data_IF_316152890704
#
_entry.id   IF_316152890704
#
_cell.length_a   1.000
_cell.length_b   1.000
_cell.length_c   1.000
_cell.angle_alpha   90.00
_cell.angle_beta   90.00
_cell.angle_gamma   90.00
#
_symmetry.space_group_name_H-M   'P 1'
#
loop_
_entity.id
_entity.type
_entity.pdbx_description
1 polymer ?
#
# COMPACT_ATOMS: atom_id res chain seq x y z
N UNK A 1 20.41 -3.19 7.31
CA UNK A 1 19.34 -2.15 8.16
C UNK A 1 18.30 -3.33 8.85
N UNK A 2 17.81 -4.88 8.35
CA UNK A 2 17.08 -5.52 8.69
C UNK A 2 17.20 -6.73 10.03
N UNK A 3 18.55 -6.57 10.40
CA UNK A 3 19.18 -6.90 11.39
C UNK A 3 18.10 -6.57 12.50
N UNK A 4 17.51 -7.89 13.48
CA UNK A 4 16.44 -7.83 14.69
C UNK A 4 17.72 -8.47 16.00
N UNK A 5 17.45 -7.87 17.17
CA UNK A 5 18.43 -8.14 17.86
C UNK A 5 17.96 -9.27 18.86
N UNK A 6 18.94 -10.25 18.90
CA UNK A 6 18.56 -11.42 19.56
C UNK A 6 17.73 -11.14 20.66
N UNK A 7 17.51 -12.45 21.22
CA UNK A 7 16.76 -12.61 22.93
C UNK A 7 17.71 -12.21 24.20
N UNK A 8 18.55 -12.97 23.41
CA UNK A 8 20.06 -12.85 24.54
C UNK A 8 20.66 -11.30 24.88
N UNK A 9 20.10 -10.45 24.05
CA UNK A 9 20.33 -8.84 24.10
C UNK A 9 19.92 -8.08 24.44
N UNK A 10 20.23 -7.12 25.23
CA UNK A 10 19.86 -6.10 26.16
C UNK A 10 19.00 -4.81 25.32
N UNK A 11 19.05 -5.32 23.87
CA UNK A 11 18.65 -4.85 22.91
C UNK A 11 17.76 -5.71 22.09
N UNK A 12 17.33 -6.57 22.86
CA UNK A 12 16.44 -8.13 22.40
C UNK A 12 14.72 -7.46 21.69
N UNK A 13 14.28 -7.82 20.86
CA UNK A 13 13.12 -7.70 20.15
C UNK A 13 13.48 -6.01 18.57
N UNK A 14 14.09 -5.57 19.54
CA UNK A 14 14.72 -4.00 18.25
C UNK A 14 15.79 -4.11 17.12
N UNK A 15 14.66 -3.34 15.83
CA UNK A 15 15.17 -3.81 14.51
C UNK A 15 16.43 -2.95 14.80
N UNK A 16 17.65 -3.21 13.88
CA UNK A 16 18.48 -2.33 13.64
C UNK A 16 18.44 -0.89 13.49
N UNK A 17 17.71 -0.74 11.82
CA UNK A 17 17.21 -0.34 11.47
C UNK A 17 16.53 0.99 11.84
N UNK A 18 15.56 1.13 12.43
CA UNK A 18 14.69 1.39 13.51
C UNK A 18 15.52 2.32 14.58
N UNK A 19 16.38 1.94 15.44
CA UNK A 19 17.26 2.25 16.03
C UNK A 19 18.24 3.23 15.50
N UNK A 20 18.47 2.82 14.33
CA UNK A 20 19.14 3.72 13.22
C UNK A 20 18.71 5.15 12.88
N UNK A 21 17.38 5.10 12.73
CA UNK A 21 16.65 5.85 12.22
C UNK A 21 16.20 6.92 13.21
N UNK A 22 16.26 6.25 14.75
CA UNK A 22 15.83 6.59 15.55
C UNK A 22 17.48 8.17 16.33
N UNK A 23 18.15 7.55 15.85
CA UNK A 23 19.87 7.80 16.08
C UNK A 23 19.55 9.05 15.51
N UNK A 24 19.38 8.99 13.59
CA UNK A 24 19.74 9.84 12.97
C UNK A 24 18.71 11.30 13.17
N UNK A 25 17.21 10.80 13.49
CA UNK A 25 16.33 11.60 14.04
C UNK A 25 16.38 12.56 15.10
N UNK A 26 17.26 12.02 16.17
CA UNK A 26 18.11 12.79 17.28
C UNK A 26 19.10 13.83 16.92
N UNK A 27 20.07 13.16 16.00
CA UNK A 27 21.32 13.99 15.15
C UNK A 27 19.94 15.21 14.26
N UNK A 28 19.25 14.95 13.88
CA UNK A 28 18.73 15.96 13.06
C UNK A 28 17.50 16.93 13.96
N UNK A 29 17.92 16.40 15.34
CA UNK A 29 17.37 17.56 16.49
C UNK A 29 15.91 17.41 16.18
N UNK A 30 15.59 16.29 15.89
CA UNK A 30 13.92 15.59 15.77
C UNK A 30 13.53 16.30 14.63
N UNK A 31 14.03 16.62 13.55
CA UNK A 31 13.42 16.55 11.89
C UNK A 31 13.14 15.33 11.62
N UNK A 32 12.13 14.77 11.69
CA UNK A 32 12.32 13.66 11.04
C UNK A 32 12.30 13.44 9.36
N UNK A 33 11.96 14.48 8.46
CA UNK A 33 12.26 14.55 6.89
C UNK A 33 13.83 14.26 7.08
N UNK A 34 14.69 15.42 7.65
CA UNK A 34 15.60 15.18 7.43
C UNK A 34 16.70 14.17 7.97
N UNK A 35 16.30 13.21 8.93
CA UNK A 35 16.26 12.10 9.83
C UNK A 35 16.55 10.68 7.95
N UNK A 36 15.25 10.74 7.43
CA UNK A 36 14.84 9.70 6.68
C UNK A 36 15.61 10.37 5.57
N UNK A 37 16.20 11.88 5.30
CA UNK A 37 16.94 12.24 4.12
C UNK A 37 18.54 11.56 3.95
N UNK A 38 18.74 11.87 5.68
CA UNK A 38 20.51 11.15 6.10
C UNK A 38 20.29 9.51 6.13
N UNK A 39 19.37 9.15 6.49
CA UNK A 39 18.97 7.49 6.39
C UNK A 39 19.60 6.85 4.43
N UNK A 40 18.78 8.10 4.19
CA UNK A 40 18.73 7.54 2.57
C UNK A 40 19.97 7.54 1.92
N UNK A 41 20.69 9.01 2.04
CA UNK A 41 22.18 9.31 2.32
C UNK A 41 23.10 8.10 2.45
N UNK A 42 23.19 6.92 3.87
CA UNK A 42 24.30 6.75 3.82
C UNK A 42 23.72 5.09 3.63
N UNK A 43 22.86 4.74 3.31
CA UNK A 43 22.20 3.66 2.35
C UNK A 43 22.35 3.83 1.08
N UNK A 44 22.95 4.54 0.60
CA UNK A 44 22.93 4.77 -0.52
C UNK A 44 22.06 4.55 -1.73
N UNK A 45 20.90 4.75 -1.22
CA UNK A 45 19.67 4.09 -2.50
C UNK A 45 19.34 5.22 -3.52
N UNK A 46 18.91 4.93 -4.92
CA UNK A 46 18.36 5.43 -6.04
C UNK A 46 17.13 5.37 -5.73
N UNK A 47 16.85 6.90 -6.04
CA UNK A 47 15.38 7.52 -5.56
C UNK A 47 15.16 8.41 -4.36
N UNK A 48 13.97 8.16 -4.00
CA UNK A 48 13.36 9.42 -2.71
C UNK A 48 12.77 8.26 -1.81
N UNK A 49 12.84 8.24 -0.35
CA UNK A 49 11.59 7.80 0.30
C UNK A 49 11.39 9.33 1.19
N UNK A 50 10.00 9.27 0.99
CA UNK A 50 9.01 10.94 1.37
C UNK A 50 8.20 9.84 2.44
N UNK A 51 8.27 10.40 3.60
CA UNK A 51 6.95 10.32 4.68
C UNK A 51 5.92 11.26 3.89
N UNK A 52 5.09 10.12 4.36
CA UNK A 52 3.78 10.62 4.07
C UNK A 52 3.33 11.85 4.58
N UNK A 53 3.49 11.92 6.12
CA UNK A 53 3.28 13.07 6.95
C UNK A 53 4.64 12.73 8.29
N UNK A 54 5.23 14.22 8.54
CA UNK A 54 5.69 14.03 9.99
C UNK A 54 5.30 14.55 11.15
N UNK A 55 3.65 14.40 11.28
CA UNK A 55 3.11 14.39 12.79
C UNK A 55 2.63 13.29 12.77
N UNK A 56 2.81 12.82 14.20
CA UNK A 56 2.32 11.49 14.91
C UNK A 56 1.10 10.86 14.89
N UNK A 57 0.83 10.31 14.27
CA UNK A 57 -0.32 9.84 13.67
C UNK A 57 -0.93 8.44 13.79
N UNK A 58 -2.11 7.65 14.40
CA UNK A 58 -2.64 6.90 14.76
C UNK A 58 -4.25 6.44 13.42
N UNK A 59 -3.58 5.24 13.16
CA UNK A 59 -4.79 4.42 12.45
C UNK A 59 -5.75 4.02 13.24
N UNK A 60 -6.77 4.10 12.85
CA UNK A 60 -8.16 4.17 13.39
C UNK A 60 -9.11 3.44 12.57
N UNK A 61 -9.61 1.88 12.70
CA UNK A 61 -10.90 1.09 11.88
C UNK A 61 -11.75 1.94 12.97
N UNK A 62 -13.20 1.48 11.65
CA UNK A 62 -14.39 1.94 12.74
C UNK A 62 -14.84 0.54 11.73
N UNK A 63 -15.85 -0.14 12.64
CA UNK A 63 -16.23 -1.29 11.65
C UNK A 63 -17.69 -1.37 12.08
N UNK A 64 -18.22 -2.65 10.92
CA UNK A 64 -19.84 -2.61 10.25
C UNK A 64 -20.57 -2.45 11.62
N UNK A 65 -19.92 -3.15 12.76
CA UNK A 65 -21.21 -3.05 14.09
C UNK A 65 -20.74 -1.96 15.02
N UNK A 66 -19.84 -0.53 14.63
CA UNK A 66 -19.73 0.33 14.96
C UNK A 66 -18.49 0.16 16.32
N UNK A 67 -17.85 -0.74 16.28
CA UNK A 67 -16.78 -0.88 17.31
C UNK A 67 -15.82 0.03 16.78
N UNK A 68 -14.59 0.09 17.00
CA UNK A 68 -13.59 0.98 16.61
C UNK A 68 -12.31 0.37 17.89
N UNK A 69 -11.60 -0.03 16.73
CA UNK A 69 -9.68 -0.07 17.45
C UNK A 69 -8.82 0.95 16.60
N UNK A 70 -8.35 1.54 17.77
CA UNK A 70 -6.71 2.69 17.15
C UNK A 70 -5.65 1.69 17.38
N UNK A 71 -4.96 1.48 16.48
CA UNK A 71 -3.63 0.89 16.28
C UNK A 71 -3.42 0.02 15.07
N UNK A 72 -2.58 0.02 14.09
CA UNK A 72 -2.47 -0.39 12.71
C UNK A 72 -2.34 -1.80 12.93
N UNK A 73 -1.48 -2.64 13.60
CA UNK A 73 -1.09 -3.92 14.25
C UNK A 73 -2.46 -4.53 15.21
N UNK A 74 -3.18 -3.90 15.05
CA UNK A 74 -4.70 -4.13 15.85
C UNK A 74 -5.73 -4.19 15.49
N UNK A 75 -5.86 -3.59 14.16
CA UNK A 75 -6.84 -3.63 13.50
C UNK A 75 -7.21 -5.25 12.62
N UNK A 76 -6.25 -5.52 12.26
CA UNK A 76 -6.77 -7.42 11.91
C UNK A 76 -7.13 -8.14 12.62
N UNK A 77 -6.88 -7.99 13.49
CA UNK A 77 -7.27 -9.10 15.20
C UNK A 77 -8.88 -8.66 15.48
N UNK A 78 -9.72 -7.80 14.80
CA UNK A 78 -11.16 -7.44 15.61
C UNK A 78 -12.01 -8.50 14.74
N UNK A 79 -11.65 -9.02 13.70
CA UNK A 79 -12.63 -10.34 13.24
C UNK A 79 -14.24 -9.85 12.44
N UNK A 80 -14.60 -8.55 12.71
CA UNK A 80 -15.48 -7.64 12.03
C UNK A 80 -14.74 -6.67 10.69
N UNK A 81 -15.75 -6.64 9.60
CA UNK A 81 -15.30 -5.65 8.89
C UNK A 81 -15.45 -4.78 9.03
N UNK A 82 -14.07 -4.51 8.25
CA UNK A 82 -13.89 -2.79 8.25
C UNK A 82 -15.00 -1.81 7.66
N UNK A 83 -15.37 -0.80 8.46
CA UNK A 83 -16.82 0.29 7.60
C UNK A 83 -15.76 1.35 7.18
N UNK A 84 -14.96 1.85 8.02
CA UNK A 84 -14.52 3.12 8.01
C UNK A 84 -12.82 3.21 8.41
N UNK A 85 -11.94 4.29 7.26
CA UNK A 85 -10.56 4.14 8.53
C UNK A 85 -10.38 5.82 8.33
N UNK A 86 -9.85 6.57 9.79
CA UNK A 86 -9.51 7.68 9.63
C UNK A 86 -8.02 7.26 10.30
N UNK A 87 -7.73 8.76 10.26
CA UNK A 87 -6.38 8.64 11.70
C UNK A 87 -6.79 9.80 12.59
N UNK A 88 -6.00 9.34 13.55
CA UNK A 88 -6.23 10.43 14.77
C UNK A 88 -4.10 10.74 14.95
N UNK A 89 -4.53 12.30 15.23
CA UNK A 89 -5.12 13.69 14.94
C UNK A 89 -5.74 13.40 13.19
N UNK A 90 -7.10 13.85 12.85
CA UNK A 90 -7.84 13.50 11.94
C UNK A 90 -7.10 14.96 10.75
N UNK A 91 -6.94 15.50 11.26
CA UNK A 91 -6.43 17.26 10.32
C UNK A 91 -4.84 16.71 10.21
N UNK A 92 -3.75 15.78 10.11
CA UNK A 92 -2.72 15.24 9.73
C UNK A 92 -2.81 15.91 8.76
N UNK A 93 -1.76 16.73 8.25
CA UNK A 93 -1.06 17.44 6.96
C UNK A 93 0.30 16.38 5.96
N UNK A 94 -0.15 16.35 4.71
CA UNK A 94 1.20 16.21 3.87
C UNK A 94 2.44 16.54 4.20
N UNK A 95 3.69 15.69 3.95
CA UNK A 95 4.72 16.61 3.48
C UNK A 95 4.84 17.46 2.03
N UNK A 96 5.33 19.04 2.18
CA UNK A 96 5.47 19.51 1.14
C UNK A 96 5.85 18.55 0.09
N UNK A 97 7.40 17.79 0.30
CA UNK A 97 7.73 17.14 -0.50
C UNK A 97 7.12 16.01 -1.08
N UNK A 98 6.17 15.51 -0.46
CA UNK A 98 4.90 14.13 -1.06
C UNK A 98 3.94 15.09 -1.85
N UNK A 99 3.90 16.10 -2.14
CA UNK A 99 2.87 16.81 -2.81
C UNK A 99 3.37 17.16 -4.16
N UNK A 100 4.53 17.90 -3.47
CA UNK A 100 5.87 17.79 -4.90
C UNK A 100 6.09 16.80 -6.08
N UNK A 101 6.29 15.72 -5.30
CA UNK A 101 6.47 14.37 -5.86
C UNK A 101 5.19 14.00 -6.84
N UNK A 102 3.97 13.88 -6.13
CA UNK A 102 2.64 14.09 -7.11
C UNK A 102 2.51 14.70 -7.57
N UNK A 103 2.61 15.86 -7.39
CA UNK A 103 2.95 16.69 -8.72
C UNK A 103 3.49 16.90 -10.07
N UNK A 104 4.52 16.32 -9.55
CA UNK A 104 5.47 16.05 -10.91
C UNK A 104 5.74 14.86 -11.39
N UNK A 105 4.81 13.72 -10.80
CA UNK A 105 4.95 12.31 -11.33
C UNK A 105 4.16 12.32 -13.01
N UNK A 106 4.62 11.50 -13.20
CA UNK A 106 4.59 11.18 -14.54
C UNK A 106 3.33 9.63 -14.75
N UNK A 107 3.81 9.14 -13.78
CA UNK A 107 2.82 7.81 -12.77
C UNK A 107 2.74 7.64 -11.39
N UNK A 108 1.61 7.08 -10.91
CA UNK A 108 1.09 7.43 -9.76
C UNK A 108 1.02 5.85 -9.40
N UNK A 109 1.56 4.98 -8.70
CA UNK A 109 1.59 3.69 -8.06
C UNK A 109 1.02 3.38 -7.28
N UNK A 110 -0.07 2.76 -6.24
CA UNK A 110 -0.71 2.76 -5.54
C UNK A 110 -0.44 1.21 -5.64
N UNK A 111 -0.04 0.51 -4.03
CA UNK A 111 0.29 -1.03 -3.95
C UNK A 111 1.43 -1.52 -4.60
N UNK A 112 1.98 -2.20 -4.50
CA UNK A 112 0.73 -3.37 -3.63
C UNK A 112 0.69 -3.48 -2.12
N UNK A 113 -0.12 -4.16 -1.53
CA UNK A 113 0.21 -3.63 -0.07
C UNK A 113 -0.97 -4.19 0.69
N UNK A 114 -1.23 -4.07 1.49
CA UNK A 114 -2.13 -4.62 2.45
C UNK A 114 -3.72 -3.17 2.17
N UNK A 115 -4.58 -3.51 2.27
CA UNK A 115 -5.49 -2.39 1.54
C UNK A 115 -5.48 -0.99 3.03
N UNK A 116 -6.35 -1.55 3.78
CA UNK A 116 -6.52 -0.40 5.02
C UNK A 116 -5.29 -0.30 5.90
N UNK A 117 -4.31 -1.20 5.76
CA UNK A 117 -3.55 -0.86 7.15
C UNK A 117 -1.63 -0.30 6.01
N UNK A 118 -1.57 -0.17 4.45
CA UNK A 118 -0.73 -0.03 4.27
C UNK A 118 -0.75 1.23 2.56
N UNK A 119 -2.33 0.68 1.90
CA UNK A 119 -2.29 1.69 1.10
C UNK A 119 -3.32 2.91 1.42
N UNK A 120 -4.26 2.82 2.29
CA UNK A 120 -5.13 3.71 2.53
C UNK A 120 -5.07 4.70 3.10
N UNK A 121 -4.07 4.32 4.78
CA UNK A 121 -3.43 5.32 5.32
C UNK A 121 -2.75 6.35 5.00
N UNK A 122 -1.84 6.25 3.34
CA UNK A 122 -1.74 7.42 2.90
C UNK A 122 -2.29 8.04 2.16
N UNK A 123 -3.40 8.16 1.73
CA UNK A 123 -4.17 8.07 0.51
C UNK A 123 -4.94 9.23 1.71
N UNK A 124 -5.52 8.64 3.17
CA UNK A 124 -6.62 9.45 3.80
C UNK A 124 -6.00 10.81 4.64
N UNK A 125 -4.63 10.49 4.43
CA UNK A 125 -3.84 12.10 5.10
C UNK A 125 -4.23 13.36 3.70
N UNK A 126 -5.15 14.55 4.90
CA UNK A 126 -5.73 15.10 4.42
C UNK A 126 -4.95 16.26 3.69
N UNK A 127 -5.38 15.71 1.88
CA UNK A 127 -4.53 16.63 0.90
C UNK A 127 -3.98 15.96 -0.51
N UNK A 128 -3.60 14.14 0.16
CA UNK A 128 -3.01 13.23 -0.40
C UNK A 128 -3.79 12.43 -1.89
N UNK A 129 -5.01 12.74 -1.41
CA UNK A 129 -5.84 12.07 -2.47
C UNK A 129 -6.24 13.22 -2.89
N UNK A 130 -6.37 14.54 -2.69
CA UNK A 130 -6.68 15.70 -3.53
C UNK A 130 -5.86 15.49 -4.51
N UNK A 131 -4.26 16.29 -4.25
CA UNK A 131 -3.36 16.09 -4.67
C UNK A 131 -3.09 14.93 -6.08
N UNK A 132 -3.38 13.89 -5.84
CA UNK A 132 -3.04 12.39 -6.84
C UNK A 132 -4.52 12.97 -7.68
N UNK A 133 -5.64 13.23 -6.98
CA UNK A 133 -6.91 13.26 -8.27
C UNK A 133 -6.30 14.72 -9.33
N UNK A 134 -6.00 15.89 -8.78
CA UNK A 134 -5.77 16.75 -9.37
C UNK A 134 -4.44 16.75 -10.71
N UNK A 135 -3.60 15.56 -9.85
CA UNK A 135 -2.19 15.11 -10.94
C UNK A 135 -2.52 15.59 -12.50
N UNK A 136 -1.20 14.98 -13.27
CA UNK A 136 -1.50 14.49 -14.84
C UNK A 136 -1.23 13.15 -14.83
N UNK A 137 -0.33 12.82 -13.57
CA UNK A 137 -0.25 11.27 -13.89
C UNK A 137 -1.10 10.58 -14.31
N UNK A 138 -0.41 9.04 -14.80
CA UNK A 138 -1.54 7.84 -14.78
C UNK A 138 -1.60 7.33 -13.67
N UNK A 139 -2.75 6.79 -12.89
CA UNK A 139 -3.04 6.17 -12.09
C UNK A 139 -3.41 4.91 -12.00
N UNK A 140 -1.98 4.10 -10.87
CA UNK A 140 -2.19 2.28 -11.19
C UNK A 140 -2.51 1.84 -10.09
N UNK A 141 -3.30 1.31 -10.07
CA UNK A 141 -3.75 0.64 -8.86
C UNK A 141 -2.71 -1.14 -9.22
N UNK A 142 -2.32 -1.63 -8.14
CA UNK A 142 -1.18 -2.77 -8.12
C UNK A 142 -3.11 -3.59 -7.53
N UNK A 143 -3.64 -4.37 -7.43
CA UNK A 143 -4.50 -5.31 -6.62
C UNK A 143 -3.64 -6.25 -5.91
N UNK A 144 -3.66 -6.62 -4.69
CA UNK A 144 -3.20 -7.76 -3.96
C UNK A 144 -3.99 -9.14 -4.52
N UNK A 145 -2.95 -10.22 -4.87
CA UNK A 145 -3.02 -11.69 -5.41
C UNK A 145 -3.89 -12.26 -4.35
N UNK A 146 -3.89 -12.09 -3.04
CA UNK A 146 -4.48 -12.84 -1.97
C UNK A 146 -5.51 -11.77 -1.13
N UNK A 147 -7.01 -12.51 -0.68
CA UNK A 147 -7.15 -11.39 1.10
C UNK A 147 -6.31 -12.03 1.87
N UNK A 148 -6.60 -10.96 2.83
CA UNK A 148 -5.97 -10.81 4.05
C UNK A 148 -7.36 -10.79 5.09
N UNK A 149 -6.67 -11.60 5.96
CA UNK A 149 -7.93 -11.99 7.35
C UNK A 149 -8.02 -10.59 8.45
N UNK A 150 -8.97 -10.07 8.24
CA UNK A 150 -9.40 -9.17 9.12
C UNK A 150 -9.14 -7.72 8.32
N UNK A 151 -9.41 -7.47 7.02
CA UNK A 151 -9.04 -6.81 6.11
C UNK A 151 -9.94 -6.91 4.58
N UNK A 152 -9.61 -7.98 4.19
CA UNK A 152 -10.61 -7.95 2.88
C UNK A 152 -11.20 -9.52 2.29
N UNK A 153 -11.32 -9.80 3.51
CA UNK A 153 -11.89 -11.57 3.53
C UNK A 153 -13.26 -11.16 1.74
N UNK A 154 -13.28 -12.04 1.27
CA UNK A 154 -13.90 -12.12 0.10
C UNK A 154 -14.10 -11.35 -0.53
N UNK A 155 -13.59 -10.24 -0.53
CA UNK A 155 -12.85 -9.27 -2.02
C UNK A 155 -12.72 -9.62 -2.73
N UNK A 156 -13.45 -9.12 -4.05
CA UNK A 156 -12.79 -9.28 -5.08
C UNK A 156 -11.79 -8.16 -6.00
N UNK A 157 -11.14 -7.92 -7.00
CA UNK A 157 -10.50 -6.64 -7.26
C UNK A 157 -11.36 -5.71 -7.36
N UNK A 158 -12.67 -5.79 -7.83
CA UNK A 158 -13.71 -4.50 -7.69
C UNK A 158 -14.00 -4.28 -6.53
N UNK A 159 -14.09 -5.22 -5.34
CA UNK A 159 -14.28 -4.56 -4.19
C UNK A 159 -13.18 -3.97 -3.55
N UNK A 160 -11.73 -3.85 -4.08
CA UNK A 160 -10.77 -3.35 -3.34
C UNK A 160 -10.75 -2.29 -4.02
N UNK A 161 -10.68 -1.90 -5.58
CA UNK A 161 -10.99 -0.68 -5.70
C UNK A 161 -11.94 0.76 -5.38
N UNK A 162 -13.28 -0.34 -4.90
CA UNK A 162 -14.27 0.25 -4.60
C UNK A 162 -13.95 1.00 -3.40
N UNK A 163 -13.48 0.43 -2.23
CA UNK A 163 -12.75 0.94 -1.31
C UNK A 163 -11.89 2.10 -1.15
N UNK A 164 -10.79 1.99 -2.09
CA UNK A 164 -9.87 3.41 -2.42
C UNK A 164 -10.88 4.11 -3.24
N UNK A 165 -11.78 4.21 -3.86
CA UNK A 165 -12.54 5.41 -4.09
C UNK A 165 -13.57 6.09 -3.28
N UNK A 166 -14.08 5.24 -2.14
CA UNK A 166 -15.04 5.60 -1.31
C UNK A 166 -14.41 6.11 0.10
N UNK A 167 -13.07 6.06 0.03
CA UNK A 167 -11.89 6.69 1.12
C UNK A 167 -11.39 7.91 0.18
N UNK A 168 -11.06 8.06 -0.94
CA UNK A 168 -10.13 8.62 -1.28
C UNK A 168 -10.24 9.36 -2.73
N UNK A 169 -12.12 9.29 -3.08
CA UNK A 169 -12.73 9.88 -4.18
C UNK A 169 -12.77 9.35 -5.42
N UNK A 170 -13.62 9.73 -6.40
CA UNK A 170 -13.54 9.36 -7.90
C UNK A 170 -12.07 9.74 -8.52
N UNK A 171 -11.70 9.28 -9.32
CA UNK A 171 -10.50 9.91 -10.26
C UNK A 171 -9.41 9.39 -9.61
N UNK A 172 -9.03 8.74 -8.36
CA UNK A 172 -7.85 8.29 -8.00
C UNK A 172 -7.29 7.15 -8.33
N UNK A 173 -7.83 6.08 -9.06
CA UNK A 173 -7.60 5.29 -10.00
C UNK A 173 -7.80 5.32 -11.30
N UNK A 174 -6.78 5.21 -12.62
CA UNK A 174 -7.30 4.81 -14.42
C UNK A 174 -7.16 3.51 -14.38
N UNK A 175 -6.16 2.86 -13.95
CA UNK A 175 -6.03 1.61 -14.15
C UNK A 175 -5.57 0.79 -13.13
N UNK A 176 -6.14 -0.92 -13.48
CA UNK A 176 -5.88 -1.78 -12.20
C UNK A 176 -5.21 -2.72 -12.81
N UNK A 177 -4.18 -3.16 -12.13
CA UNK A 177 -3.54 -4.21 -12.64
C UNK A 177 -3.99 -5.37 -11.40
N UNK A 178 -4.28 -6.41 -12.16
CA UNK A 178 -4.77 -7.58 -11.01
C UNK A 178 -3.86 -8.77 -11.45
N UNK A 179 -3.83 -10.17 -11.00
CA UNK A 179 -3.61 -11.18 -11.82
C UNK A 179 -4.25 -11.90 -12.30
N UNK A 180 -3.90 -12.71 -13.45
CA UNK A 180 -4.67 -13.57 -14.34
C UNK A 180 -4.16 -14.70 -14.21
N UNK A 181 -3.18 -14.92 -13.43
CA UNK A 181 -2.62 -16.51 -13.14
C UNK A 181 -3.00 -18.04 -12.39
N UNK A 182 -3.63 -18.55 -12.78
CA UNK A 182 -3.92 -19.77 -11.91
C UNK A 182 -3.05 -20.06 -10.91
N UNK A 183 -3.26 -19.66 -9.20
CA UNK A 183 -2.07 -19.54 -8.58
C UNK A 183 -2.04 -21.59 -8.48
N UNK A 184 -1.47 -22.30 -9.06
CA UNK A 184 -1.31 -24.03 -9.44
C UNK A 184 -0.36 -24.43 -7.99
N UNK A 185 0.07 -24.00 -7.26
CA UNK A 185 0.66 -24.20 -5.87
C UNK A 185 -0.69 -24.85 -5.11
N UNK A 186 -0.91 -26.59 -5.44
CA UNK A 186 -1.98 -26.85 -4.34
C UNK A 186 -1.30 -26.81 -2.96
N UNK A 187 -0.19 -26.80 -2.62
CA UNK A 187 0.21 -27.16 -1.26
C UNK A 187 0.31 -25.52 -0.53
N UNK A 188 0.41 -24.64 -1.13
CA UNK A 188 0.57 -23.30 -0.94
C UNK A 188 -1.28 -23.08 -0.10
N UNK A 189 -1.77 -23.42 -1.59
CA UNK A 189 -3.18 -22.76 -1.55
C UNK A 189 -3.60 -23.43 -0.22
N UNK A 190 -3.51 -24.47 0.46
CA UNK A 190 -4.22 -25.45 1.72
C UNK A 190 -3.83 -24.66 2.94
N UNK A 191 -2.33 -24.49 3.12
CA UNK A 191 -1.85 -23.13 3.67
C UNK A 191 -2.60 -22.20 3.80
N UNK A 192 -2.93 -21.01 2.88
CA UNK A 192 -3.45 -19.91 2.96
C UNK A 192 -5.01 -20.42 3.32
N UNK A 193 -5.57 -21.36 2.91
CA UNK A 193 -6.91 -21.48 3.17
C UNK A 193 -7.05 -21.92 4.99
N UNK A 194 -6.29 -22.45 5.56
CA UNK A 194 -5.94 -22.43 6.95
C UNK A 194 -5.65 -21.26 8.08
N UNK A 195 -5.18 -20.21 7.34
CA UNK A 195 -5.11 -18.53 7.15
C UNK A 195 -6.22 -17.77 6.70
N UNK A 196 -7.41 -18.15 6.57
CA UNK A 196 -8.51 -17.57 6.16
C UNK A 196 -8.07 -16.83 5.13
N UNK A 197 -7.04 -16.76 4.01
CA UNK A 197 -6.74 -16.18 2.79
C UNK A 197 -7.07 -16.65 1.48
N UNK A 198 -7.52 -15.81 0.43
CA UNK A 198 -8.19 -16.88 -0.60
C UNK A 198 -7.45 -16.03 -1.79
N UNK A 199 -7.13 -16.47 -3.06
CA UNK A 199 -7.23 -16.00 -4.27
C UNK A 199 -8.23 -14.57 -4.40
N UNK A 200 -7.44 -13.43 -4.98
CA UNK A 200 -8.49 -11.84 -5.22
C UNK A 200 -9.43 -12.75 -6.43
N UNK A 201 -10.22 -12.66 -7.06
CA UNK A 201 -10.82 -12.97 -8.35
C UNK A 201 -11.30 -11.12 -8.87
N UNK A 202 -10.34 -11.67 -10.40
CA UNK A 202 -10.18 -9.97 -11.23
C UNK A 202 -11.16 -9.57 -11.56
N UNK A 203 -12.47 -9.68 -11.61
CA UNK A 203 -13.94 -9.60 -11.84
C UNK A 203 -13.91 -8.58 -12.97
N UNK A 204 -13.01 -8.40 -14.02
CA UNK A 204 -12.62 -7.43 -14.92
C UNK A 204 -13.70 -6.67 -15.43
N UNK A 205 -14.84 -7.16 -16.05
CA UNK A 205 -15.63 -6.55 -16.33
C UNK A 205 -16.75 -5.66 -15.15
N UNK A 206 -16.86 -5.92 -14.10
CA UNK A 206 -17.16 -5.17 -12.81
C UNK A 206 -16.22 -3.70 -12.73
N UNK A 207 -14.68 -4.21 -12.98
CA UNK A 207 -13.91 -2.82 -12.87
C UNK A 207 -13.74 -1.76 -13.95
N UNK A 208 -14.33 -2.61 -15.13
CA UNK A 208 -14.39 -1.15 -16.22
C UNK A 208 -15.78 -0.91 -16.34
N UNK A 209 -16.72 -1.55 -15.74
CA UNK A 209 -17.99 -0.79 -15.76
C UNK A 209 -18.28 0.47 -14.81
N UNK A 210 -17.04 0.32 -13.52
CA UNK A 210 -16.50 1.27 -12.64
C UNK A 210 -15.77 2.32 -12.99
N UNK A 211 -15.54 2.29 -14.73
CA UNK A 211 -15.08 2.97 -15.55
C UNK A 211 -13.20 3.29 -15.18
N UNK A 212 -12.74 2.39 -14.89
CA UNK A 212 -11.39 1.73 -14.58
C UNK A 212 -11.16 0.89 -16.27
N UNK A 213 -9.18 0.83 -16.69
CA UNK A 213 -9.01 0.22 -17.16
C UNK A 213 -8.65 -1.38 -16.34
N UNK A 214 -8.18 -1.97 -17.28
CA UNK A 214 -7.66 -3.58 -16.39
C UNK A 214 -7.19 -4.24 -17.35
N UNK A 215 -5.77 -4.35 -16.37
CA UNK A 215 -4.47 -5.23 -17.05
C UNK A 215 -4.53 -6.06 -16.56
N UNK A 216 -4.33 -7.24 -16.79
CA UNK A 216 -4.73 -8.79 -16.41
C UNK A 216 -3.63 -9.26 -16.79
N UNK A 217 -2.65 -9.86 -15.96
CA UNK A 217 -0.98 -10.38 -16.05
C UNK A 217 -0.69 -11.52 -14.95
N UNK A 218 0.30 -12.28 -15.72
CA UNK A 218 0.70 -13.29 -14.67
C UNK A 218 2.05 -12.38 -13.88
N UNK A 219 1.36 -11.76 -12.38
CA UNK A 219 2.52 -11.38 -11.51
C UNK A 219 2.47 -11.97 -9.99
N UNK A 220 2.52 -13.33 -10.44
CA UNK A 220 2.30 -14.26 -9.20
C UNK A 220 3.43 -14.72 -9.21
N UNK A 221 4.16 -15.41 -7.94
CA UNK A 221 5.36 -15.93 -7.46
C UNK A 221 4.92 -16.73 -6.41
N UNK A 222 5.28 -18.10 -6.39
CA UNK A 222 5.16 -18.92 -5.50
C UNK A 222 6.73 -19.65 -4.92
N UNK A 223 7.18 -19.23 -4.04
CA UNK A 223 8.16 -19.85 -3.39
C UNK A 223 7.58 -20.43 -1.98
N UNK A 224 7.73 -20.14 -0.81
CA UNK A 224 6.66 -20.29 0.53
C UNK A 224 5.71 -19.42 0.68
N UNK A 225 5.16 -18.90 0.13
CA UNK A 225 3.83 -17.78 0.07
C UNK A 225 3.75 -17.81 -1.23
N UNK A 226 2.04 -17.14 -1.56
CA UNK A 226 1.92 -16.41 -2.51
C UNK A 226 1.83 -14.63 -2.59
N UNK A 227 2.97 -13.96 -3.58
CA UNK A 227 3.18 -12.56 -3.39
C UNK A 227 2.98 -12.72 -4.79
N UNK A 228 3.49 -11.44 -5.00
CA UNK A 228 4.06 -10.80 -6.51
C UNK A 228 5.37 -11.34 -6.85
N UNK A 229 5.14 -11.77 -8.17
CA UNK A 229 6.94 -12.06 -7.85
C UNK A 229 7.71 -10.61 -8.69
N UNK A 230 8.15 -10.27 -8.32
CA UNK A 230 8.95 -8.79 -8.29
C UNK A 230 9.13 -8.52 -9.88
N UNK A 231 9.97 -9.61 -10.86
CA UNK A 231 10.61 -9.58 -11.92
C UNK A 231 9.22 -9.29 -13.00
N UNK A 232 8.17 -9.79 -12.58
CA UNK A 232 6.84 -9.78 -13.57
C UNK A 232 5.58 -9.06 -13.04
N UNK A 233 6.17 -8.34 -12.40
CA UNK A 233 5.02 -7.02 -11.90
C UNK A 233 5.79 -5.86 -12.54
N UNK A 234 7.26 -5.98 -12.50
CA UNK A 234 8.10 -5.05 -12.94
C UNK A 234 7.62 -4.54 -14.59
N UNK A 235 8.01 -5.63 -15.47
CA UNK A 235 7.41 -6.16 -16.13
C UNK A 235 5.86 -5.39 -16.96
N UNK A 236 5.17 -6.32 -16.57
CA UNK A 236 3.79 -5.84 -16.55
C UNK A 236 3.56 -4.51 -16.32
N UNK A 237 4.00 -3.74 -15.19
CA UNK A 237 4.09 -2.34 -15.24
C UNK A 237 4.88 -1.60 -16.67
N UNK A 238 5.89 -1.68 -16.68
CA UNK A 238 6.42 -1.14 -18.00
C UNK A 238 5.63 -1.42 -19.14
N UNK A 239 4.79 -2.59 -19.61
CA UNK A 239 3.58 -2.63 -20.07
C UNK A 239 2.71 -1.64 -20.33
N UNK A 240 1.90 -1.33 -19.15
CA UNK A 240 0.78 -0.56 -18.68
C UNK A 240 1.59 0.95 -18.90
N UNK A 241 2.70 1.14 -19.03
CA UNK A 241 3.33 2.57 -18.75
C UNK A 241 3.09 2.95 -20.27
N UNK A 242 4.05 1.75 -20.94
CA UNK A 242 4.48 2.03 -22.69
C UNK A 242 3.32 1.88 -23.35
N UNK A 243 2.14 1.62 -23.40
CA UNK A 243 0.76 1.53 -23.77
C UNK A 243 0.28 2.68 -23.50
N UNK A 244 0.41 3.22 -22.32
CA UNK A 244 -0.33 4.82 -21.89
C UNK A 244 0.87 6.41 -22.84
N UNK A 245 2.02 5.88 -22.41
CA UNK A 245 2.44 7.06 -22.74
C UNK A 245 2.46 6.64 -24.21
N UNK A 246 2.29 6.30 -25.39
CA UNK A 246 2.02 6.32 -27.02
C UNK A 246 0.60 7.09 -27.16
N UNK A 247 -0.19 6.82 -25.96
CA UNK A 247 -1.45 8.00 -26.11
C UNK A 247 -1.50 9.12 -25.62
N UNK A 248 -0.31 9.69 -25.14
CA UNK A 248 0.24 11.49 -25.03
C UNK A 248 0.96 12.02 -25.81
N UNK A 249 1.54 11.30 -27.10
CA UNK A 249 1.85 11.67 -27.72
C UNK A 249 1.04 12.25 -28.94
#
# INVERSE_FOLDING_TARGET
FQYRFPERSELKGHNFGNLFLTALYEVANRDFNLAVELTSKVLAIRGRVIPSTVENVHLVAEYKDGSRTQGEARIPRSGVAIGRLFLTPENARPTNDALEAIKDADIIILGPGSLYTSVLPNLIINGIGDAIRASSAFRIYVCNVMTQMGETEGFSASDHLKVLIEHAGEGIVDAVLVNAAEISAADALERYKQENSFPVLPDIKTIEEMGCRVFSEDIVGVRDYVRHDSAKLTQALIKVIEQNRLIRR
#
